data_IF_951055603382
#
_entry.id   IF_951055603382
#
_cell.length_a   1.000
_cell.length_b   1.000
_cell.length_c   1.000
_cell.angle_alpha   90.00
_cell.angle_beta   90.00
_cell.angle_gamma   90.00
#
_symmetry.space_group_name_H-M   'P 1'
#
loop_
_entity.id
_entity.type
_entity.pdbx_description
1 polymer ?
#
# COMPACT_ATOMS: atom_id res chain seq x y z
N UNK A 1 -0.45 -21.72 -2.16
CA UNK A 1 -1.41 -20.96 -2.60
C UNK A 1 -0.68 -20.42 -4.65
N UNK A 2 -0.79 -20.86 -5.32
CA UNK A 2 -0.53 -20.09 -6.62
C UNK A 2 -0.99 -19.01 -7.13
N UNK A 3 -0.98 -18.29 -8.07
CA UNK A 3 -1.05 -17.32 -9.24
C UNK A 3 -2.37 -17.62 -9.14
N UNK A 4 -2.77 -18.71 -10.37
CA UNK A 4 -4.07 -19.28 -10.65
C UNK A 4 -4.97 -19.10 -9.43
N UNK A 5 -5.02 -19.84 -8.49
CA UNK A 5 -5.50 -19.86 -7.42
C UNK A 5 -6.41 -18.46 -7.01
N UNK A 6 -5.54 -17.32 -6.77
CA UNK A 6 -5.62 -16.65 -6.36
C UNK A 6 -6.34 -16.04 -7.64
N UNK A 7 -6.57 -15.35 -8.60
CA UNK A 7 -7.39 -14.70 -9.59
C UNK A 7 -8.70 -15.62 -9.61
N UNK A 8 -8.92 -17.32 -9.83
CA UNK A 8 -10.16 -18.00 -9.16
C UNK A 8 -10.88 -17.55 -8.31
N UNK A 9 -10.14 -17.09 -6.88
CA UNK A 9 -10.83 -16.73 -6.65
C UNK A 9 -11.38 -15.40 -6.12
N UNK A 10 -10.70 -15.05 -7.30
CA UNK A 10 -11.06 -12.45 -7.40
C UNK A 10 -12.31 -13.06 -7.94
N UNK A 11 -12.14 -13.73 -9.05
CA UNK A 11 -13.39 -14.15 -9.83
C UNK A 11 -15.04 -14.57 -9.42
N UNK A 12 -14.63 -15.60 -8.29
CA UNK A 12 -15.36 -16.11 -7.47
C UNK A 12 -16.49 -15.03 -6.69
N UNK A 13 -15.12 -14.00 -5.85
CA UNK A 13 -15.59 -13.02 -5.01
C UNK A 13 -15.99 -12.01 -5.84
N UNK A 14 -16.11 -11.58 -7.02
CA UNK A 14 -16.47 -10.36 -7.65
C UNK A 14 -17.73 -9.94 -7.34
N UNK A 15 -17.75 -8.78 -6.91
CA UNK A 15 -18.59 -8.08 -6.63
C UNK A 15 -18.80 -6.96 -7.72
N UNK A 16 -19.61 -6.84 -8.57
CA UNK A 16 -20.14 -5.08 -9.28
C UNK A 16 -21.01 -4.30 -8.90
N UNK A 17 -21.57 -4.37 -7.58
CA UNK A 17 -22.46 -3.44 -6.55
C UNK A 17 -21.30 -2.71 -5.86
N UNK A 18 -20.04 -3.62 -5.69
CA UNK A 18 -18.76 -3.12 -5.37
C UNK A 18 -18.46 -1.47 -5.51
N UNK A 19 -18.29 -2.02 -6.97
CA UNK A 19 -17.49 -1.63 -7.76
C UNK A 19 -18.14 -0.05 -8.35
N UNK A 20 -18.99 -0.14 -8.22
CA UNK A 20 -20.54 1.00 -8.42
C UNK A 20 -19.92 2.26 -7.14
N UNK A 21 -20.58 1.30 -6.16
CA UNK A 21 -20.03 1.68 -4.84
C UNK A 21 -18.48 2.61 -4.99
N UNK A 22 -17.45 2.15 -5.28
CA UNK A 22 -16.24 2.49 -4.85
C UNK A 22 -16.04 4.22 -5.24
N UNK A 23 -16.92 4.44 -6.70
CA UNK A 23 -16.74 5.52 -7.01
C UNK A 23 -17.35 7.14 -6.30
N UNK A 24 -18.40 6.00 -5.52
CA UNK A 24 -18.67 7.36 -3.90
C UNK A 24 -17.82 7.94 -3.31
N UNK A 25 -16.72 7.33 -3.19
CA UNK A 25 -15.54 7.16 -2.13
C UNK A 25 -13.85 7.94 -3.21
N UNK A 26 -14.77 7.96 -4.73
CA UNK A 26 -13.96 8.79 -5.32
C UNK A 26 -12.76 7.82 -5.81
N UNK A 27 -12.74 6.37 -5.43
CA UNK A 27 -12.06 5.24 -6.05
C UNK A 27 -12.27 4.86 -7.27
N UNK A 28 -11.34 5.07 -8.29
CA UNK A 28 -11.60 5.39 -9.37
C UNK A 28 -10.17 4.86 -10.32
N UNK A 29 -9.92 3.70 -9.72
CA UNK A 29 -8.54 3.22 -11.01
C UNK A 29 -8.83 2.93 -12.19
N UNK A 30 -7.53 3.17 -12.63
CA UNK A 30 -7.64 2.59 -14.44
C UNK A 30 -7.32 1.17 -14.63
N UNK A 31 -6.92 0.27 -13.53
CA UNK A 31 -6.94 -1.41 -13.65
C UNK A 31 -7.76 -1.75 -13.68
N UNK A 32 -8.03 -2.77 -13.59
CA UNK A 32 -9.16 -4.45 -13.80
C UNK A 32 -9.44 -3.88 -12.51
N UNK A 33 -11.04 -3.91 -12.11
CA UNK A 33 -11.11 -4.00 -10.79
C UNK A 33 -12.03 -5.07 -10.29
N UNK A 34 -12.22 -5.95 -9.69
CA UNK A 34 -13.26 -6.91 -9.14
C UNK A 34 -14.52 -6.73 -7.92
N UNK A 35 -14.11 -5.16 -7.19
CA UNK A 35 -14.79 -5.02 -6.07
C UNK A 35 -14.75 -5.93 -4.75
N UNK A 36 -14.20 -6.61 -4.69
CA UNK A 36 -13.81 -7.51 -3.74
C UNK A 36 -13.37 -6.74 -2.35
N UNK A 37 -14.21 -6.99 -1.34
CA UNK A 37 -14.51 -6.37 0.02
C UNK A 37 -12.99 -6.40 0.77
N UNK A 38 -12.23 -5.72 1.38
CA UNK A 38 -11.04 -5.58 1.91
C UNK A 38 -10.86 -6.43 3.16
N UNK A 39 -11.84 -6.83 4.07
CA UNK A 39 -12.20 -8.38 5.00
C UNK A 39 -11.93 -9.17 3.98
N UNK A 40 -12.48 -9.97 2.93
CA UNK A 40 -11.87 -11.14 2.06
C UNK A 40 -10.18 -11.08 1.18
N UNK A 41 -9.92 -9.91 1.02
CA UNK A 41 -8.58 -9.80 0.51
C UNK A 41 -7.45 -9.81 1.47
N UNK A 42 -8.09 -9.72 2.67
CA UNK A 42 -7.20 -9.91 4.07
C UNK A 42 -7.34 -11.29 4.31
N UNK A 43 -8.79 -12.47 4.31
CA UNK A 43 -8.52 -13.65 4.18
C UNK A 43 -7.54 -14.35 3.53
N UNK A 44 -7.41 -14.10 2.25
CA UNK A 44 -6.38 -14.48 1.36
C UNK A 44 -4.92 -14.26 1.74
N UNK A 45 -4.99 -12.81 2.03
CA UNK A 45 -3.46 -12.78 2.25
C UNK A 45 -3.10 -13.83 3.58
N UNK A 46 -3.80 -14.39 4.47
CA UNK A 46 -4.18 -14.89 5.80
C UNK A 46 -3.96 -16.60 4.95
N UNK A 47 -4.70 -16.45 4.36
CA UNK A 47 -4.65 -18.03 3.34
C UNK A 47 -3.18 -18.17 2.83
N UNK A 48 -2.35 -17.39 2.30
CA UNK A 48 -1.00 -17.31 1.59
C UNK A 48 0.14 -17.81 2.54
N UNK A 49 -0.36 -16.67 3.53
CA UNK A 49 0.94 -17.19 4.65
C UNK A 49 0.70 -18.18 5.26
N UNK A 50 -0.31 -18.92 5.66
CA UNK A 50 -0.39 -20.28 6.32
C UNK A 50 -0.09 -21.58 5.48
N UNK A 51 -0.21 -21.16 4.40
CA UNK A 51 0.07 -22.40 3.10
C UNK A 51 1.41 -22.54 2.99
N UNK A 52 2.11 -22.22 4.08
CA UNK A 52 3.54 -22.22 4.48
C UNK A 52 3.70 -23.59 4.92
N UNK A 53 4.64 -24.70 5.02
CA UNK A 53 4.75 -25.81 5.65
C UNK A 53 5.19 -25.71 7.22
N UNK A 54 4.52 -25.77 7.88
CA UNK A 54 4.55 -25.63 9.65
C UNK A 54 5.93 -26.52 9.52
N UNK A 55 7.03 -25.59 10.12
CA UNK A 55 8.01 -26.21 10.61
C UNK A 55 9.16 -25.66 10.32
N UNK A 56 9.65 -24.27 9.38
CA UNK A 56 10.75 -23.58 9.26
C UNK A 56 10.72 -22.40 8.62
N UNK A 57 10.48 -21.38 9.45
CA UNK A 57 11.07 -20.16 9.77
C UNK A 57 12.14 -19.69 9.11
N UNK A 58 12.35 -20.00 7.54
CA UNK A 58 14.00 -20.00 7.35
C UNK A 58 13.45 -18.77 5.85
N UNK A 59 14.28 -18.16 5.78
CA UNK A 59 13.94 -16.87 4.79
C UNK A 59 13.39 -17.16 3.20
N UNK A 60 13.15 -18.57 2.98
CA UNK A 60 12.63 -18.88 1.82
C UNK A 60 11.35 -18.42 1.73
N UNK A 61 10.73 -18.46 2.93
CA UNK A 61 9.08 -18.19 2.62
C UNK A 61 8.35 -17.09 2.63
N UNK A 62 9.06 -16.06 3.30
CA UNK A 62 8.81 -14.91 3.37
C UNK A 62 9.82 -14.45 1.76
N UNK A 63 10.86 -14.60 1.37
CA UNK A 63 11.32 -15.09 -0.36
C UNK A 63 9.90 -15.76 -1.10
N UNK A 64 9.57 -16.52 -0.88
CA UNK A 64 8.20 -17.13 -1.70
C UNK A 64 7.02 -16.48 -1.70
N UNK A 65 6.25 -15.40 -1.17
CA UNK A 65 5.28 -14.24 -0.65
C UNK A 65 5.64 -12.64 -0.86
N UNK A 66 6.85 -12.82 -0.73
CA UNK A 66 7.35 -10.91 -1.83
C UNK A 66 7.78 -11.67 -3.24
N UNK A 67 7.85 -12.67 -3.77
CA UNK A 67 7.93 -12.69 -5.60
C UNK A 67 6.70 -12.82 -6.00
N UNK A 68 5.33 -13.74 -4.92
CA UNK A 68 4.43 -13.70 -5.44
C UNK A 68 3.47 -11.89 -5.55
N UNK A 69 3.75 -11.45 -4.57
CA UNK A 69 3.21 -10.27 -3.98
C UNK A 69 4.13 -9.27 -5.36
N UNK A 70 5.50 -9.41 -6.10
CA UNK A 70 5.99 -8.91 -7.00
C UNK A 70 5.10 -9.07 -8.39
N UNK A 71 4.45 -10.44 -8.52
CA UNK A 71 3.84 -10.90 -8.98
C UNK A 71 2.69 -10.09 -9.85
N UNK A 72 1.78 -10.63 -8.23
CA UNK A 72 0.64 -9.88 -8.27
C UNK A 72 0.03 -8.24 -8.91
N UNK A 73 1.42 -7.63 -8.14
CA UNK A 73 1.60 -6.09 -8.84
C UNK A 73 1.22 -5.78 -10.18
N UNK A 74 2.70 -6.29 -11.06
CA UNK A 74 2.54 -6.23 -11.93
C UNK A 74 1.09 -6.69 -12.85
N UNK A 75 0.44 -7.75 -12.27
CA UNK A 75 -1.40 -8.12 -13.26
C UNK A 75 -1.72 -7.03 -13.44
N UNK A 76 -1.69 -5.76 -12.54
CA UNK A 76 -2.78 -4.29 -12.89
C UNK A 76 -4.19 -4.41 -12.74
N UNK A 77 -4.52 -5.28 -11.21
CA UNK A 77 -5.39 -5.44 -11.36
C UNK A 77 -5.38 -5.06 -9.70
N UNK A 78 -7.05 -4.22 -9.54
CA UNK A 78 -6.66 -2.77 -8.06
C UNK A 78 -7.03 -3.95 -7.03
N UNK A 79 -7.42 -4.94 -6.48
CA UNK A 79 -7.17 -6.08 -5.43
C UNK A 79 -6.24 -6.26 -5.53
N UNK A 80 -5.37 -7.31 -6.66
CA UNK A 80 -4.20 -7.43 -6.73
C UNK A 80 -3.19 -6.44 -5.66
N UNK A 81 -3.19 -5.65 -5.90
CA UNK A 81 -1.89 -4.36 -5.93
C UNK A 81 -2.11 -4.52 -4.60
N UNK A 82 -3.56 -4.49 -3.56
CA UNK A 82 -3.62 -4.30 -2.75
C UNK A 82 -3.57 -5.74 -1.86
N UNK A 83 -3.29 -6.95 -2.19
CA UNK A 83 -3.24 -7.84 -1.73
C UNK A 83 -1.66 -8.04 -1.80
N UNK A 84 -0.69 -7.74 -2.72
CA UNK A 84 0.47 -7.81 -2.93
C UNK A 84 1.11 -6.69 -1.99
N UNK A 85 0.60 -5.33 -1.33
CA UNK A 85 0.73 -4.83 -0.23
C UNK A 85 0.50 -5.58 1.18
N UNK A 86 -0.29 -6.62 1.11
CA UNK A 86 -0.68 -7.47 2.62
C UNK A 86 0.43 -8.67 2.70
N UNK A 87 1.23 -8.65 1.22
CA UNK A 87 2.38 -10.06 1.88
C UNK A 87 3.52 -9.88 1.34
N UNK A 88 3.48 -8.76 0.36
CA UNK A 88 5.15 -8.62 0.72
C UNK A 88 6.06 -8.06 1.83
N UNK A 89 7.01 -8.72 1.88
CA UNK A 89 8.19 -8.60 2.57
C UNK A 89 8.81 -7.16 2.94
N UNK A 90 8.61 -6.59 3.75
CA UNK A 90 9.11 -5.30 3.70
C UNK A 90 10.94 -4.89 3.96
N UNK A 91 11.48 -6.54 4.77
CA UNK A 91 12.78 -6.06 4.57
C UNK A 91 13.34 -6.84 3.23
N UNK A 92 12.37 -7.07 2.73
CA UNK A 92 12.75 -8.04 1.16
C UNK A 92 12.88 -6.41 0.16
N UNK A 93 11.33 -5.78 0.32
CA UNK A 93 11.25 -4.54 -0.71
C UNK A 93 12.56 -3.60 -1.03
N UNK A 94 12.92 -3.68 -2.20
CA UNK A 94 14.01 -2.30 -2.42
C UNK A 94 13.17 -1.32 -2.85
N UNK A 95 14.62 -0.19 -2.96
CA UNK A 95 14.18 1.04 -3.45
C UNK A 95 13.60 1.59 -4.79
N UNK A 96 14.20 0.55 -5.61
CA UNK A 96 13.58 0.49 -6.75
C UNK A 96 12.16 -0.41 -6.84
N UNK A 97 11.94 -1.21 -6.50
CA UNK A 97 10.68 -2.02 -6.22
C UNK A 97 9.48 -1.19 -5.58
N UNK A 98 10.08 -0.15 -4.43
CA UNK A 98 8.67 0.72 -4.10
C UNK A 98 8.57 1.74 -5.29
N UNK A 99 9.98 2.42 -5.92
CA UNK A 99 9.28 3.67 -6.79
C UNK A 99 8.59 3.18 -7.80
N UNK A 100 8.72 1.70 -8.78
CA UNK A 100 7.73 0.99 -9.63
C UNK A 100 6.69 1.04 -9.00
N UNK A 101 5.97 0.66 -7.54
CA UNK A 101 5.05 0.63 -7.49
C UNK A 101 4.22 2.04 -7.04
N UNK A 102 5.01 3.14 -6.34
CA UNK A 102 4.64 4.63 -6.41
C UNK A 102 4.08 4.94 -7.92
N UNK A 103 5.03 4.31 -8.72
CA UNK A 103 4.49 4.99 -10.09
C UNK A 103 3.37 4.53 -10.12
N UNK A 104 3.12 3.04 -10.22
CA UNK A 104 1.98 2.94 -10.10
C UNK A 104 0.57 2.84 -9.66
N UNK A 105 0.07 3.78 -8.91
CA UNK A 105 -0.72 4.20 -7.89
C UNK A 105 -1.50 5.15 -8.86
N UNK A 106 -2.55 4.30 -8.64
CA UNK A 106 -3.79 5.03 -9.03
C UNK A 106 -5.26 5.17 -8.35
N UNK A 107 -4.95 5.06 -7.45
CA UNK A 107 -6.40 5.27 -6.08
C UNK A 107 -5.39 5.19 -4.74
N UNK A 108 -6.44 6.25 -4.26
CA UNK A 108 -6.14 6.57 -2.68
C UNK A 108 -6.12 5.42 -1.90
N UNK A 109 -7.14 4.15 -1.67
CA UNK A 109 -7.26 3.14 -0.92
C UNK A 109 -6.27 2.30 -1.40
N UNK A 110 -5.34 2.20 -2.42
CA UNK A 110 -4.26 0.96 -2.50
C UNK A 110 -3.34 1.75 -2.25
N UNK A 111 -2.84 2.79 -2.10
CA UNK A 111 -2.08 4.05 -1.69
C UNK A 111 -1.67 3.52 0.22
N UNK A 112 -3.05 3.68 0.80
CA UNK A 112 -3.31 3.47 2.27
C UNK A 112 -2.99 2.11 2.75
N UNK A 113 -3.48 1.82 1.81
CA UNK A 113 -3.47 -0.37 2.29
C UNK A 113 -2.04 -0.93 2.31
N UNK A 114 -1.26 -0.52 0.76
CA UNK A 114 0.37 -0.38 1.15
C UNK A 114 1.28 0.45 1.56
N UNK A 115 0.81 1.54 1.78
CA UNK A 115 1.72 2.02 3.19
C UNK A 115 1.45 1.49 4.23
N UNK A 116 0.17 1.25 5.16
CA UNK A 116 -0.03 0.81 6.14
C UNK A 116 0.42 -0.47 6.48
N UNK A 117 0.29 -1.51 5.09
CA UNK A 117 0.87 -3.25 5.36
C UNK A 117 1.97 -3.45 4.99
N UNK A 118 2.69 -2.57 3.86
CA UNK A 118 3.97 -3.07 3.76
C UNK A 118 5.15 -1.87 4.14
N UNK A 119 5.25 -0.42 3.16
CA UNK A 119 6.08 0.60 3.03
C UNK A 119 6.86 1.14 4.07
N UNK A 120 5.65 1.33 5.19
CA UNK A 120 6.43 1.68 6.69
C UNK A 120 6.73 1.19 7.11
N UNK A 121 6.89 -0.57 6.64
CA UNK A 121 8.04 -1.15 8.07
C UNK A 121 9.33 -1.23 7.14
N UNK A 122 9.36 -0.53 5.94
CA UNK A 122 11.12 -0.18 5.56
C UNK A 122 12.06 0.57 5.94
N UNK A 123 12.85 0.15 6.28
CA UNK A 123 14.19 0.56 6.67
C UNK A 123 14.27 1.97 6.31
N UNK A 124 14.21 2.53 5.32
CA UNK A 124 14.03 3.75 3.84
C UNK A 124 12.63 4.65 4.09
N UNK A 125 11.67 3.92 4.58
CA UNK A 125 10.63 4.71 4.86
C UNK A 125 10.39 6.14 4.99
N UNK A 126 10.84 6.39 6.28
CA UNK A 126 11.34 7.60 6.62
C UNK A 126 11.99 8.78 5.57
N UNK A 127 12.93 7.78 4.98
CA UNK A 127 13.86 9.11 4.17
C UNK A 127 12.93 9.31 3.27
N UNK A 128 12.45 8.53 2.42
CA UNK A 128 11.02 8.54 1.43
C UNK A 128 10.29 9.37 1.28
N UNK A 129 9.99 9.57 2.54
CA UNK A 129 8.37 10.53 2.45
C UNK A 129 9.43 12.06 2.22
N UNK A 130 10.77 12.39 2.42
CA UNK A 130 11.17 13.81 2.20
C UNK A 130 11.65 13.91 1.01
N UNK A 131 11.84 12.80 -0.02
CA UNK A 131 11.82 12.96 -1.57
C UNK A 131 10.27 12.82 -2.21
N UNK A 132 9.76 12.18 -1.69
CA UNK A 132 8.15 12.10 -2.05
C UNK A 132 7.17 13.42 -2.30
N UNK A 133 7.17 13.84 -1.00
CA UNK A 133 6.33 15.31 -0.56
C UNK A 133 6.73 16.64 -1.64
N UNK A 134 7.77 15.72 -2.35
CA UNK A 134 8.11 17.11 -3.41
C UNK A 134 8.14 16.83 -4.59
N UNK A 135 7.07 15.14 -5.13
CA UNK A 135 6.78 14.80 -6.37
C UNK A 135 5.60 15.50 -7.01
N UNK A 136 5.36 15.67 -8.33
CA UNK A 136 4.42 16.40 -8.52
C UNK A 136 2.80 15.86 -8.89
N UNK A 137 3.26 14.44 -8.96
CA UNK A 137 2.31 13.42 -9.52
C UNK A 137 1.34 13.06 -8.18
N UNK A 138 -0.22 13.19 -8.54
CA UNK A 138 -1.15 13.21 -7.42
C UNK A 138 -0.56 11.94 -5.98
N UNK A 139 -0.72 10.82 -6.62
CA UNK A 139 -0.64 9.46 -5.29
C UNK A 139 1.12 9.45 -5.02
N UNK A 140 1.88 9.82 -5.91
CA UNK A 140 3.17 9.76 -5.52
C UNK A 140 3.58 10.42 -4.35
N UNK A 141 2.83 11.90 -4.38
CA UNK A 141 2.55 13.03 -3.14
C UNK A 141 2.22 12.45 -2.05
N UNK A 142 0.83 11.71 -2.47
CA UNK A 142 -0.23 10.85 -1.44
C UNK A 142 0.65 10.27 -0.81
N UNK A 143 1.68 9.50 -1.41
CA UNK A 143 2.02 8.37 -0.82
C UNK A 143 3.61 9.09 0.70
N UNK A 144 3.36 10.63 0.30
CA UNK A 144 4.75 10.48 1.14
C UNK A 144 3.77 11.15 2.85
N UNK A 145 2.86 11.85 2.77
CA UNK A 145 1.74 12.60 3.62
C UNK A 145 1.48 10.66 4.13
N UNK A 146 0.55 10.08 4.01
CA UNK A 146 0.17 8.89 4.19
C UNK A 146 0.97 8.04 4.90
N UNK A 147 2.34 7.90 4.67
CA UNK A 147 3.45 7.24 5.43
C UNK A 147 4.14 7.79 6.55
N UNK A 148 3.67 9.24 6.37
CA UNK A 148 4.10 9.93 7.55
C UNK A 148 2.91 9.50 8.76
N UNK A 149 1.08 9.20 8.45
CA UNK A 149 0.43 8.93 9.29
C UNK A 149 0.86 7.59 9.91
N UNK A 150 1.37 6.30 8.84
CA UNK A 150 1.24 5.53 9.14
C UNK A 150 2.66 5.52 10.21
N UNK A 151 3.13 5.89 9.90
CA UNK A 151 4.76 5.84 11.17
C UNK A 151 4.29 6.23 12.39
N UNK A 152 3.16 7.10 12.70
CA UNK A 152 3.05 7.97 13.79
C UNK A 152 2.07 6.73 14.41
N UNK A 153 1.44 6.14 13.57
CA UNK A 153 0.62 5.01 14.33
C UNK A 153 1.61 3.77 14.30
N UNK A 154 1.97 3.12 14.02
CA UNK A 154 3.21 2.13 13.65
C UNK A 154 4.64 1.91 14.30
N UNK A 155 5.29 3.03 14.15
CA UNK A 155 6.41 3.36 14.41
C UNK A 155 6.59 3.60 16.07
N UNK A 156 6.34 2.65 17.07
CA UNK A 156 6.77 2.87 18.30
C UNK A 156 8.06 3.47 19.03
N UNK A 157 9.14 3.17 17.86
CA UNK A 157 10.34 3.13 18.11
C UNK A 157 10.87 4.83 17.70
N UNK A 158 10.17 5.45 17.06
CA UNK A 158 10.19 6.92 16.55
C UNK A 158 9.70 7.93 17.70
N UNK A 159 10.84 9.10 18.01
CA UNK A 159 10.97 9.84 19.05
C UNK A 159 10.19 11.38 17.98
N UNK A 160 9.14 11.83 18.81
CA UNK A 160 8.86 13.32 19.08
C UNK A 160 9.85 14.39 17.72
N UNK A 161 10.66 14.33 18.28
CA UNK A 161 11.70 15.37 17.59
C UNK A 161 12.36 15.01 16.22
N UNK A 162 11.78 13.70 15.71
CA UNK A 162 11.76 12.95 14.17
C UNK A 162 10.74 13.04 13.50
N UNK A 163 9.38 13.40 14.35
CA UNK A 163 7.84 13.64 13.86
C UNK A 163 7.57 15.14 13.45
N UNK A 164 8.58 15.82 14.31
CA UNK A 164 8.78 17.40 14.29
C UNK A 164 9.25 17.85 12.64
N UNK A 165 10.43 16.92 12.36
CA UNK A 165 10.81 17.40 11.16
C UNK A 165 9.65 16.87 9.68
N UNK A 166 8.69 16.53 9.92
CA UNK A 166 7.61 16.47 8.74
C UNK A 166 6.77 17.68 8.89
N UNK A 167 6.74 18.53 10.32
CA UNK A 167 5.37 19.70 10.21
C UNK A 167 6.37 20.91 8.79
N UNK A 168 7.30 21.06 8.80
CA UNK A 168 7.35 22.41 7.68
C UNK A 168 7.55 21.52 6.41
N UNK A 169 6.80 20.35 6.16
CA UNK A 169 6.65 19.47 4.78
C UNK A 169 5.20 19.60 4.44
N UNK A 170 4.13 19.09 5.69
CA UNK A 170 3.21 19.13 5.68
C UNK A 170 2.31 20.90 5.65
N UNK A 171 3.40 21.57 6.41
CA UNK A 171 3.02 23.52 6.12
C UNK A 171 2.94 23.85 5.04
N UNK A 172 4.14 23.16 4.23
CA UNK A 172 4.42 24.06 2.97
C UNK A 172 3.59 23.28 1.74
N UNK A 173 3.13 22.50 2.09
CA UNK A 173 1.99 21.21 1.30
C UNK A 173 0.42 21.65 1.51
N UNK A 174 0.07 22.80 2.84
CA UNK A 174 -1.26 22.67 3.54
C UNK A 174 -2.15 22.81 2.40
N UNK A 175 -1.41 23.97 1.81
CA UNK A 175 -2.30 24.71 0.34
C UNK A 175 -2.48 23.79 -0.99
N UNK A 176 -2.11 22.13 -0.85
CA UNK A 176 -2.19 21.77 -2.38
C UNK A 176 -3.58 21.06 -2.45
N UNK A 177 -4.04 22.06 -4.16
CA UNK A 177 -5.36 21.91 -4.38
C UNK A 177 -5.99 20.47 -4.94
N UNK A 178 -5.14 19.56 -5.15
CA UNK A 178 -5.93 18.19 -4.54
C UNK A 178 -6.02 17.52 -3.81
N UNK A 179 -7.55 17.12 -3.71
CA UNK A 179 -7.96 16.58 -2.69
C UNK A 179 -7.53 15.26 -2.30
N UNK A 180 -7.35 14.48 -3.32
CA UNK A 180 -6.23 13.38 -2.48
C UNK A 180 -5.05 13.72 -1.53
N UNK A 181 -4.57 14.62 -1.98
CA UNK A 181 -3.25 14.71 -1.33
C UNK A 181 -3.50 16.19 0.05
N UNK A 182 -5.17 16.64 -0.16
CA UNK A 182 -5.40 17.53 1.34
C UNK A 182 -5.94 16.62 2.06
N UNK A 183 -6.34 15.16 2.12
CA UNK A 183 -6.76 14.66 2.86
C UNK A 183 -5.80 13.93 3.57
N UNK A 184 -4.41 13.38 2.85
CA UNK A 184 -3.44 12.82 3.30
C UNK A 184 -2.59 13.43 4.32
N UNK A 185 -2.88 14.97 3.77
CA UNK A 185 -1.87 16.14 4.74
C UNK A 185 -2.69 15.92 6.09
N UNK A 186 -3.74 16.27 5.43
CA UNK A 186 -4.61 16.71 6.97
C UNK A 186 -4.82 15.62 7.96
N UNK A 187 -4.92 13.77 7.52
CA UNK A 187 -4.50 13.02 8.28
C UNK A 187 -3.26 12.76 8.84
N UNK A 188 -1.65 13.02 7.93
CA UNK A 188 -1.00 13.10 8.86
C UNK A 188 -0.45 14.06 9.68
N UNK A 189 -1.35 15.22 9.92
CA UNK A 189 -1.68 16.38 10.95
C UNK A 189 -2.07 15.61 12.31
N UNK A 190 -3.40 14.95 12.13
CA UNK A 190 -3.80 14.13 12.84
C UNK A 190 -3.49 13.25 13.59
#
# INVERSE_FOLDING_TARGET
MQYEEIIEKFELLKNPRNVEGMARFGIRPKTKVYGIAIPEIRKIAKEIKKAAPEGRASLSEAGRDHKLALKLWDLKIHEARILAGFIADAGLLTEKQMNKWIKGFDSWDVVDQVCSSCFDKTDFAYKKIFELSKRKKEFEKRTAFTLMACLAVHNKAMKDKDFLKFFPIIKKSATDERNFVKKAINWALR
#
